data_IF_682353346489
#
_entry.id   IF_682353346489
#
_cell.length_a   1.000
_cell.length_b   1.000
_cell.length_c   1.000
_cell.angle_alpha   90.00
_cell.angle_beta   90.00
_cell.angle_gamma   90.00
#
_symmetry.space_group_name_H-M   'P 1'
#
loop_
_entity.id
_entity.type
_entity.pdbx_description
1 polymer ?
#
# COMPACT_ATOMS: atom_id res chain seq x y z
N UNK A 1 -14.34 7.87 17.57
CA UNK A 1 -13.70 7.84 15.89
C UNK A 1 -14.52 7.45 15.10
N UNK A 2 -14.61 7.56 14.23
CA UNK A 2 -15.78 7.11 13.08
C UNK A 2 -14.99 6.30 11.77
N UNK A 3 -15.18 5.46 11.22
CA UNK A 3 -14.30 4.87 9.99
C UNK A 3 -15.55 5.73 8.74
N UNK A 4 -14.70 6.28 7.75
CA UNK A 4 -15.16 6.88 6.39
C UNK A 4 -14.37 5.96 5.40
N UNK A 5 -15.59 5.63 4.64
CA UNK A 5 -14.95 5.02 3.23
C UNK A 5 -15.00 6.19 2.22
N UNK A 6 -13.70 6.07 1.98
CA UNK A 6 -13.15 7.19 1.04
C UNK A 6 -13.41 6.91 -0.24
N UNK A 7 -13.61 7.97 -0.98
CA UNK A 7 -13.78 7.85 -2.74
C UNK A 7 -12.90 6.50 -3.51
N UNK A 8 -13.19 5.74 -4.73
CA UNK A 8 -12.51 5.30 -5.09
C UNK A 8 -11.87 6.38 -6.13
N UNK A 9 -12.17 7.57 -6.55
CA UNK A 9 -12.02 8.19 -7.95
C UNK A 9 -10.30 8.59 -6.81
N UNK A 10 -10.60 8.65 -5.55
CA UNK A 10 -9.23 9.86 -4.94
C UNK A 10 -7.92 8.97 -4.98
N UNK A 11 -8.31 7.36 -5.24
CA UNK A 11 -7.28 6.44 -5.16
C UNK A 11 -6.86 5.92 -6.57
N UNK A 12 -8.00 6.09 -7.64
CA UNK A 12 -7.88 5.17 -8.62
C UNK A 12 -6.11 4.99 -9.35
N UNK A 13 -5.45 5.97 -9.53
CA UNK A 13 -4.25 5.47 -10.16
C UNK A 13 -3.42 5.29 -9.54
N UNK A 14 -3.40 4.83 -8.02
CA UNK A 14 -3.07 3.64 -7.16
C UNK A 14 -3.04 2.57 -6.86
N UNK A 15 -4.18 2.18 -7.82
CA UNK A 15 -4.51 0.54 -7.49
C UNK A 15 -5.01 -0.34 -8.49
N UNK A 16 -4.76 -1.52 -9.12
CA UNK A 16 -4.61 -1.92 -10.40
C UNK A 16 -6.15 -2.32 -10.81
N UNK A 17 -6.52 -2.37 -9.38
CA UNK A 17 -8.78 -2.80 -9.77
C UNK A 17 -9.43 -2.35 -9.18
N UNK A 18 -10.19 -3.46 -8.73
CA UNK A 18 -11.12 -2.93 -7.66
C UNK A 18 -11.09 -3.11 -6.47
N UNK A 19 -10.82 -1.40 -5.41
CA UNK A 19 -10.90 -1.71 -4.20
C UNK A 19 -11.79 -1.47 -3.15
N UNK A 20 -11.83 -1.28 -1.54
CA UNK A 20 -12.66 -0.39 -0.70
C UNK A 20 -11.48 -0.04 0.00
N UNK A 21 -11.27 1.43 0.48
CA UNK A 21 -10.79 2.23 1.51
C UNK A 21 -11.00 2.68 2.24
N UNK A 22 -10.85 2.83 3.50
CA UNK A 22 -11.70 2.89 4.79
C UNK A 22 -10.76 4.36 5.34
N UNK A 23 -11.10 5.22 6.01
CA UNK A 23 -9.88 5.65 6.65
C UNK A 23 -10.43 5.79 7.82
N UNK A 24 -9.89 5.21 9.09
CA UNK A 24 -9.50 4.79 10.31
C UNK A 24 -9.20 5.92 11.10
N UNK A 25 -7.71 6.51 10.93
CA UNK A 25 -7.46 7.51 11.82
C UNK A 25 -7.39 8.14 10.85
N UNK A 26 -7.65 9.78 10.92
CA UNK A 26 -7.64 11.28 9.89
C UNK A 26 -6.82 12.24 10.32
N UNK A 27 -6.54 13.23 10.12
CA UNK A 27 -5.87 14.03 10.74
C UNK A 27 -6.49 14.77 11.82
N UNK A 28 -7.93 14.46 12.35
CA UNK A 28 -8.57 15.21 13.00
C UNK A 28 -8.54 14.11 14.57
N UNK A 29 -8.50 12.67 14.22
CA UNK A 29 -7.86 11.64 14.90
C UNK A 29 -7.10 12.00 15.70
N UNK A 30 -5.42 11.73 14.76
CA UNK A 30 -4.40 11.82 15.25
C UNK A 30 -3.48 13.06 14.06
N UNK A 31 -2.42 13.49 14.87
CA UNK A 31 -1.32 14.47 14.16
C UNK A 31 -0.07 13.85 13.57
N UNK A 32 -0.02 12.43 14.10
CA UNK A 32 1.09 11.64 13.90
C UNK A 32 0.90 10.73 13.27
N UNK A 33 -0.04 10.09 13.79
CA UNK A 33 -0.38 8.57 12.83
C UNK A 33 -1.79 8.68 11.63
N UNK A 34 -1.42 8.23 10.95
CA UNK A 34 -2.54 7.42 9.66
C UNK A 34 -2.87 6.07 9.83
N UNK A 35 -4.18 6.23 9.46
CA UNK A 35 -4.54 4.09 9.66
C UNK A 35 -5.97 4.28 8.72
N UNK A 36 -5.41 3.49 7.72
CA UNK A 36 -6.34 3.03 6.54
C UNK A 36 -6.71 1.35 6.46
N UNK A 37 -7.83 1.28 6.21
CA UNK A 37 -8.25 -0.22 6.03
C UNK A 37 -8.88 -0.43 5.03
N UNK A 38 -8.09 -1.44 3.87
CA UNK A 38 -7.99 -1.29 2.70
C UNK A 38 -8.52 -2.55 2.66
N UNK A 39 -9.80 -3.04 1.30
CA UNK A 39 -10.19 -4.18 1.17
C UNK A 39 -9.63 -4.13 -0.63
N UNK A 40 -9.03 -5.39 -0.95
CA UNK A 40 -8.37 -4.78 -2.52
C UNK A 40 -9.72 -6.88 -2.84
N UNK A 41 -9.93 -6.69 -3.80
CA UNK A 41 -10.91 -7.39 -4.54
C UNK A 41 -10.39 -8.08 -5.71
N UNK A 42 -10.69 -9.03 -6.25
CA UNK A 42 -10.61 -9.92 -7.71
C UNK A 42 -8.78 -9.57 -8.03
N UNK A 43 -8.25 -9.66 -7.33
CA UNK A 43 -6.72 -9.55 -7.63
C UNK A 43 -6.19 -8.56 -7.79
N UNK A 44 -7.00 -7.09 -6.97
CA UNK A 44 -6.43 -6.20 -7.19
C UNK A 44 -4.99 -5.85 -6.22
N UNK A 45 -4.04 -4.76 -6.50
CA UNK A 45 -2.80 -4.38 -5.89
C UNK A 45 -2.64 -3.23 -6.30
N UNK A 46 -1.81 -2.62 -4.94
CA UNK A 46 -1.56 -1.36 -5.33
C UNK A 46 -0.13 -1.43 -6.12
N UNK A 47 -0.35 -0.08 -6.90
CA UNK A 47 1.21 0.05 -7.94
C UNK A 47 2.58 0.52 -7.10
N UNK A 48 3.46 0.41 -7.93
CA UNK A 48 4.73 0.13 -7.27
C UNK A 48 4.71 1.63 -6.57
N UNK A 49 5.11 1.93 -5.70
CA UNK A 49 5.27 3.20 -4.51
C UNK A 49 6.48 3.25 -3.54
N UNK A 50 7.09 4.55 -2.89
CA UNK A 50 8.22 4.89 -2.22
C UNK A 50 7.16 6.07 -1.28
N UNK A 51 7.14 5.33 -0.11
CA UNK A 51 7.10 6.71 0.92
C UNK A 51 7.90 6.98 2.31
N UNK A 52 7.88 8.07 2.53
CA UNK A 52 9.16 8.02 3.84
C UNK A 52 8.83 8.38 5.02
N UNK A 53 8.15 7.20 5.48
CA UNK A 53 8.39 6.67 7.11
C UNK A 53 7.71 5.18 6.92
N UNK A 54 8.13 4.28 7.93
CA UNK A 54 7.74 2.85 8.02
C UNK A 54 6.34 2.76 7.99
N UNK A 55 5.85 1.31 7.23
CA UNK A 55 4.48 1.34 7.02
C UNK A 55 3.98 -0.07 7.65
N UNK A 56 3.44 -0.40 8.72
CA UNK A 56 2.96 -1.52 9.29
C UNK A 56 1.46 -1.51 8.55
N UNK A 57 1.08 -3.42 7.80
CA UNK A 57 0.47 -3.75 6.99
C UNK A 57 0.40 -4.87 8.41
N UNK A 58 -1.34 -5.17 8.50
CA UNK A 58 -1.58 -6.28 9.37
C UNK A 58 -2.93 -6.64 8.66
N UNK A 59 -2.66 -8.20 8.22
CA UNK A 59 -3.10 -8.61 7.10
C UNK A 59 -4.49 -9.24 8.19
N UNK A 60 -5.79 -8.72 7.74
CA UNK A 60 -7.09 -9.11 8.35
C UNK A 60 -8.16 -10.37 7.93
N UNK A 61 -7.83 -10.21 6.93
CA UNK A 61 -9.07 -11.70 5.84
C UNK A 61 -8.14 -11.65 4.62
N UNK A 62 -8.56 -12.65 4.47
CA UNK A 62 -7.79 -13.63 2.43
C UNK A 62 -6.39 -13.62 3.21
N UNK A 63 -5.61 -13.49 2.20
CA UNK A 63 -4.55 -14.08 1.75
C UNK A 63 -3.60 -12.79 0.66
N UNK A 64 -2.90 -12.17 0.85
CA UNK A 64 -2.20 -11.54 0.60
C UNK A 64 -0.51 -11.27 -0.06
N UNK A 65 0.02 -10.75 -0.60
CA UNK A 65 1.45 -10.75 -0.97
C UNK A 65 2.46 -8.91 -0.60
N UNK A 66 3.28 -9.24 0.19
CA UNK A 66 3.78 -7.74 -0.02
C UNK A 66 5.36 -8.20 -1.47
N UNK A 67 5.52 -7.26 -1.94
CA UNK A 67 6.65 -7.37 -2.71
C UNK A 67 7.44 -6.06 -2.49
N UNK A 68 8.79 -6.65 -2.50
CA UNK A 68 9.92 -5.32 -2.18
C UNK A 68 10.51 -5.23 -3.52
N UNK A 69 11.31 -3.90 -3.90
CA UNK A 69 11.83 -3.97 -5.52
C UNK A 69 12.78 -3.17 -4.84
N UNK A 70 13.79 -3.10 -6.04
CA UNK A 70 14.35 -1.72 -6.25
C UNK A 70 14.44 -1.32 -7.90
N UNK A 71 14.67 -0.28 -7.83
CA UNK A 71 14.87 0.87 -9.13
C UNK A 71 16.79 0.47 -9.85
N UNK A 72 16.32 -0.50 -10.77
CA UNK A 72 17.66 -0.41 -11.66
C UNK A 72 18.73 0.57 -12.35
N UNK A 73 17.22 1.49 -13.16
CA UNK A 73 17.36 2.51 -13.97
C UNK A 73 16.31 3.47 -13.64
N UNK A 74 16.60 4.84 -13.57
CA UNK A 74 16.65 6.11 -13.33
C UNK A 74 16.74 7.17 -14.21
N UNK A 75 15.67 7.33 -15.16
CA UNK A 75 15.11 8.64 -15.99
C UNK A 75 15.98 10.20 -15.47
N UNK A 76 16.58 10.53 -15.73
CA UNK A 76 16.38 12.07 -14.70
C UNK A 76 15.72 12.76 -15.17
N UNK A 77 14.79 12.70 -16.72
CA UNK A 77 14.01 13.26 -16.87
C UNK A 77 12.80 13.56 -16.18
N UNK A 78 12.21 12.09 -15.93
CA UNK A 78 11.10 11.76 -15.49
C UNK A 78 11.59 10.47 -14.25
N UNK A 79 11.28 10.78 -12.85
CA UNK A 79 11.80 10.25 -12.20
C UNK A 79 10.70 8.70 -11.66
N UNK A 80 9.82 9.08 -11.88
CA UNK A 80 9.07 7.75 -12.16
C UNK A 80 9.07 6.30 -13.37
N UNK A 81 9.78 7.11 -13.93
CA UNK A 81 10.24 6.26 -15.45
C UNK A 81 11.57 5.44 -15.26
N UNK A 82 11.08 3.89 -14.40
CA UNK A 82 12.77 3.65 -14.36
C UNK A 82 12.31 1.42 -14.31
N UNK A 83 13.10 1.39 -14.49
CA UNK A 83 12.84 -0.23 -14.52
C UNK A 83 12.96 -0.86 -13.05
N UNK A 84 12.44 -1.64 -12.73
CA UNK A 84 12.34 -2.27 -11.38
C UNK A 84 12.61 -3.97 -11.40
N UNK A 85 13.43 -4.56 -10.43
CA UNK A 85 14.05 -5.63 -10.05
C UNK A 85 13.42 -5.97 -8.62
N UNK A 86 12.47 -7.34 -8.33
CA UNK A 86 12.24 -7.60 -7.35
C UNK A 86 13.56 -8.06 -6.63
N UNK A 87 12.65 -7.92 -5.33
CA UNK A 87 14.24 -8.39 -4.56
C UNK A 87 13.51 -9.46 -3.52
N UNK A 88 12.27 -9.49 -3.04
CA UNK A 88 11.53 -10.18 -2.65
C UNK A 88 10.34 -10.45 -2.65
N UNK A 89 9.29 -11.35 -2.61
CA UNK A 89 8.16 -11.36 -2.32
C UNK A 89 7.63 -11.99 -0.77
N UNK A 90 6.82 -11.92 -0.04
CA UNK A 90 6.22 -11.94 1.38
C UNK A 90 4.90 -12.69 0.84
N UNK A 91 4.54 -13.80 1.33
CA UNK A 91 3.16 -14.29 1.56
C UNK A 91 2.96 -13.28 2.64
N UNK A 92 1.61 -13.08 2.99
CA UNK A 92 0.85 -12.74 3.85
C UNK A 92 -0.43 -13.59 3.96
N UNK A 93 -1.03 -14.00 5.21
CA UNK A 93 -2.48 -14.27 5.76
C UNK A 93 -3.18 -13.36 6.46
N UNK A 94 -4.13 -13.61 7.08
CA UNK A 94 -5.19 -13.37 8.26
C UNK A 94 -4.05 -13.37 9.71
N UNK A 95 -3.98 -12.20 10.68
CA UNK A 95 -3.05 -12.61 11.79
C UNK A 95 -1.80 -12.14 11.46
N UNK A 96 -1.12 -12.20 10.07
CA UNK A 96 0.51 -11.65 9.95
C UNK A 96 0.59 -10.12 9.93
N UNK A 97 1.42 -10.16 10.70
CA UNK A 97 1.89 -8.36 10.66
C UNK A 97 3.29 -8.45 9.78
N UNK A 98 3.26 -7.25 8.43
CA UNK A 98 4.58 -7.08 8.36
C UNK A 98 5.32 -5.89 8.63
N UNK A 99 6.17 -4.98 8.19
CA UNK A 99 6.47 -3.52 8.29
C UNK A 99 7.32 -3.47 6.77
N UNK A 100 6.93 -2.50 6.01
CA UNK A 100 7.18 -1.86 4.82
C UNK A 100 8.55 -0.91 5.76
N UNK A 101 9.43 -0.98 4.93
CA UNK A 101 10.72 0.19 5.82
C UNK A 101 10.50 1.49 4.66
N UNK A 102 10.86 2.61 5.61
CA UNK A 102 10.59 3.81 4.38
C UNK A 102 11.44 3.62 3.58
N UNK A 103 11.14 4.49 2.39
CA UNK A 103 11.84 4.74 1.24
C UNK A 103 12.20 3.41 0.25
N UNK A 104 11.48 2.02 0.57
CA UNK A 104 11.61 1.06 0.08
C UNK A 104 10.53 1.13 -1.11
N UNK A 105 10.86 0.64 -2.46
CA UNK A 105 9.91 0.68 -3.59
C UNK A 105 9.60 -0.90 -3.01
N UNK A 106 7.87 -1.05 -3.01
CA UNK A 106 7.11 -1.90 -2.74
C UNK A 106 5.88 -1.62 -3.34
N UNK A 107 5.00 -3.00 -3.63
CA UNK A 107 3.16 -3.07 -3.43
C UNK A 107 3.01 -4.05 -2.51
N UNK A 108 1.76 -4.26 -2.56
CA UNK A 108 1.28 -5.25 -1.80
C UNK A 108 -0.57 -5.10 -2.47
N UNK A 109 -0.99 -6.48 -2.13
CA UNK A 109 -3.02 -6.53 -2.62
C UNK A 109 -2.76 -8.12 -2.41
N UNK A 110 -3.82 -8.23 -3.00
CA UNK A 110 -3.72 -9.88 -3.71
C UNK A 110 -3.01 -10.95 -4.39
N UNK A 111 -2.79 -12.01 -3.06
CA UNK A 111 -1.84 -13.27 -3.75
C UNK A 111 -2.29 -13.11 -5.54
N UNK A 112 -3.61 -13.87 -5.20
CA UNK A 112 -3.61 -14.44 -7.27
C UNK A 112 -5.33 -13.60 -7.16
N UNK A 113 -5.38 -13.66 -8.93
CA UNK A 113 -6.48 -13.34 -9.53
C UNK A 113 -7.70 -14.01 -8.40
N UNK A 114 -9.05 -13.71 -8.70
CA UNK A 114 -9.92 -13.75 -8.22
C UNK A 114 -10.27 -14.45 -6.32
N UNK A 115 -9.11 -13.50 -5.96
CA UNK A 115 -9.23 -13.67 -4.58
C UNK A 115 -8.84 -12.39 -4.20
N UNK A 116 -9.76 -11.76 -2.93
CA UNK A 116 -9.78 -11.07 -2.03
C UNK A 116 -8.76 -10.90 -1.04
N UNK A 117 -8.11 -9.59 -0.20
CA UNK A 117 -7.38 -9.81 0.79
C UNK A 117 -7.70 -8.41 1.24
N UNK A 118 -8.29 -8.47 2.66
CA UNK A 118 -7.99 -7.22 3.34
C UNK A 118 -6.63 -6.93 4.21
N UNK A 119 -6.35 -5.72 4.31
CA UNK A 119 -5.66 -4.99 5.91
C UNK A 119 -5.52 -3.88 6.24
N UNK A 120 -5.05 -3.88 7.33
CA UNK A 120 -4.80 -2.58 7.97
C UNK A 120 -3.76 -1.69 7.63
N UNK A 121 -3.43 -0.60 6.90
CA UNK A 121 -2.15 0.12 6.71
C UNK A 121 -1.99 1.27 7.96
N UNK A 122 -1.44 1.04 8.36
CA UNK A 122 -0.65 1.91 9.56
C UNK A 122 0.48 2.86 9.62
N UNK A 123 0.84 3.97 9.51
CA UNK A 123 1.97 4.51 9.61
C UNK A 123 1.67 6.02 10.00
N UNK A 124 2.93 6.49 10.44
CA UNK A 124 3.42 8.04 10.86
C UNK A 124 3.56 8.95 9.76
N UNK A 125 2.55 10.02 9.95
CA UNK A 125 2.38 10.79 8.62
C UNK A 125 3.76 11.74 8.44
N UNK A 126 3.72 11.92 6.96
CA UNK A 126 5.13 12.58 6.49
C UNK A 126 4.57 13.63 5.86
N UNK A 127 5.49 15.13 5.87
CA UNK A 127 4.81 15.94 4.56
C UNK A 127 5.97 15.50 3.34
N UNK A 128 5.98 14.62 3.35
CA UNK A 128 6.66 14.25 2.47
C UNK A 128 5.92 13.21 1.26
N UNK A 129 5.40 13.59 -0.24
CA UNK A 129 4.38 12.92 -1.13
C UNK A 129 4.83 11.77 -0.82
N UNK A 130 4.40 10.78 -1.21
CA UNK A 130 4.85 9.66 -1.75
C UNK A 130 5.13 9.90 -3.36
N UNK A 131 5.95 8.65 -4.25
CA UNK A 131 6.41 8.66 -5.48
C UNK A 131 5.39 7.34 -5.66
N UNK A 132 4.89 7.11 -6.72
CA UNK A 132 4.35 6.45 -7.93
C UNK A 132 4.55 5.87 -8.92
N UNK A 133 4.94 4.95 -9.14
CA UNK A 133 4.96 4.65 -10.35
C UNK A 133 4.36 3.82 -11.30
#
# INVERSE_FOLDING_TARGET
>A
MSIKEEPNEKYKDKFTGDFIIKNVLDINDSNEQEMYHVTFRNGCRTRPHIHASDQVLIATEGKGIVVFAKRIMIDPENITKTDIEIEKTVMIEKGDVICVPAFILHWHGCRNKNEDFTHIAFRKRTQLDNIWF
#
